data_IF_623710685799
#
_entry.id   IF_623710685799
#
_cell.length_a   1.000
_cell.length_b   1.000
_cell.length_c   1.000
_cell.angle_alpha   90.00
_cell.angle_beta   90.00
_cell.angle_gamma   90.00
#
_symmetry.space_group_name_H-M   'P 1'
#
loop_
_entity.id
_entity.type
_entity.pdbx_description
1 polymer ?
#
# COMPACT_ATOMS: atom_id res chain seq x y z
N UNK A 1 -10.20 6.70 -4.37
CA UNK A 1 -9.49 5.22 -5.46
C UNK A 1 -8.08 5.70 -5.35
N UNK A 2 -7.48 6.63 -5.70
CA UNK A 2 -6.00 6.94 -6.17
C UNK A 2 -5.62 6.15 -4.44
N UNK A 3 -5.49 6.88 -3.58
CA UNK A 3 -5.00 6.32 -2.36
C UNK A 3 -4.89 5.49 -2.18
N UNK A 4 -5.82 4.22 -2.04
CA UNK A 4 -5.88 2.75 -2.46
C UNK A 4 -4.94 2.31 -3.03
N UNK A 5 -5.04 2.69 -4.50
CA UNK A 5 -3.83 2.38 -5.76
C UNK A 5 -2.38 2.47 -5.26
N UNK A 6 -2.36 3.51 -4.37
CA UNK A 6 -0.97 3.86 -3.65
C UNK A 6 -0.67 3.13 -2.43
N UNK A 7 -1.81 2.74 -1.47
CA UNK A 7 -1.59 1.53 -0.44
C UNK A 7 -1.08 0.32 -0.65
N UNK A 8 -2.19 -0.05 -2.10
CA UNK A 8 -1.92 -1.53 -2.42
C UNK A 8 -1.03 -1.30 -2.66
N UNK A 9 -0.02 -0.72 -3.60
CA UNK A 9 1.04 -0.46 -4.51
C UNK A 9 2.45 -0.43 -3.39
N UNK A 10 2.16 0.28 -2.60
CA UNK A 10 3.10 0.31 -1.81
C UNK A 10 3.27 -1.50 -0.43
N UNK A 11 2.21 -1.87 -0.03
CA UNK A 11 2.47 -3.08 0.42
C UNK A 11 2.93 -4.04 -0.62
N UNK A 12 2.56 -4.69 -1.53
CA UNK A 12 2.95 -5.37 -2.72
C UNK A 12 4.48 -5.21 -3.01
N UNK A 13 4.88 -4.13 -3.01
CA UNK A 13 6.16 -3.62 -3.66
C UNK A 13 7.29 -3.92 -2.36
N UNK A 14 6.67 -3.59 -0.89
CA UNK A 14 7.68 -3.78 0.29
C UNK A 14 7.36 -5.56 0.52
N UNK A 15 6.70 -6.11 0.72
CA UNK A 15 6.93 -7.50 0.13
C UNK A 15 7.06 -8.68 -0.66
N UNK A 16 7.22 -7.66 -1.45
CA UNK A 16 7.83 -8.39 -3.00
C UNK A 16 9.27 -8.09 -2.52
N UNK A 17 10.08 -7.35 -2.35
CA UNK A 17 11.60 -7.09 -2.23
C UNK A 17 12.33 -6.90 -0.32
N UNK A 18 11.67 -7.37 0.89
CA UNK A 18 11.77 -7.49 2.08
C UNK A 18 11.33 -9.18 1.96
N UNK A 19 12.01 -9.89 2.73
CA UNK A 19 11.48 -11.23 2.89
C UNK A 19 11.23 -11.06 4.43
N UNK A 20 10.16 -11.89 5.20
CA UNK A 20 10.04 -12.05 6.64
C UNK A 20 11.51 -12.04 7.23
N UNK A 21 12.59 -12.14 7.06
CA UNK A 21 13.67 -12.33 7.89
C UNK A 21 14.35 -10.82 8.04
N UNK A 22 13.74 -9.99 7.09
CA UNK A 22 14.34 -8.60 7.01
C UNK A 22 13.63 -8.14 8.23
N UNK A 23 12.03 -8.31 8.49
CA UNK A 23 11.25 -7.72 9.15
C UNK A 23 11.24 -8.04 10.88
N UNK A 24 11.59 -9.36 10.82
CA UNK A 24 12.26 -10.29 12.24
C UNK A 24 13.44 -9.85 12.99
N UNK A 25 14.63 -9.44 11.65
CA UNK A 25 15.40 -8.61 12.29
C UNK A 25 15.49 -7.39 13.07
N UNK A 26 14.57 -6.59 12.76
CA UNK A 26 14.38 -5.39 13.30
C UNK A 26 13.25 -5.51 14.96
N UNK A 27 12.69 -6.84 15.07
CA UNK A 27 12.19 -6.94 15.98
C UNK A 27 10.71 -7.32 16.04
N UNK A 28 10.10 -7.55 15.10
CA UNK A 28 8.85 -7.46 14.65
C UNK A 28 8.43 -9.22 14.55
N UNK A 29 7.62 -9.69 15.42
CA UNK A 29 7.17 -11.04 15.59
C UNK A 29 6.26 -11.28 14.50
N UNK A 30 6.08 -12.94 13.84
CA UNK A 30 5.49 -13.14 12.95
C UNK A 30 3.88 -12.99 13.20
N UNK A 31 3.12 -12.24 14.48
CA UNK A 31 1.89 -11.91 14.07
C UNK A 31 2.14 -10.05 13.69
N UNK A 32 2.74 -9.33 14.09
CA UNK A 32 3.30 -8.29 13.28
C UNK A 32 2.78 -8.10 11.87
N UNK A 33 4.30 -8.96 11.39
CA UNK A 33 4.35 -9.11 9.89
C UNK A 33 2.88 -9.61 9.19
N UNK A 34 2.39 -10.76 9.72
CA UNK A 34 1.16 -11.50 9.73
C UNK A 34 0.04 -9.91 9.17
N UNK A 35 -0.08 -9.13 10.44
CA UNK A 35 -1.25 -8.24 10.43
C UNK A 35 -0.71 -6.56 9.33
N UNK A 36 0.73 -6.66 8.97
CA UNK A 36 0.87 -5.64 8.24
C UNK A 36 0.87 -6.47 6.66
N UNK A 37 0.89 -7.77 5.98
CA UNK A 37 0.55 -8.69 5.43
C UNK A 37 -1.34 -8.05 4.91
N UNK A 38 -1.84 -8.09 6.21
CA UNK A 38 -3.56 -8.47 6.24
C UNK A 38 -3.51 -6.85 5.74
N UNK A 39 -2.82 -5.81 6.11
CA UNK A 39 -3.68 -4.48 5.59
C UNK A 39 -3.58 -4.20 4.35
N UNK A 40 -2.38 -4.63 3.92
CA UNK A 40 -2.07 -4.68 2.34
C UNK A 40 -3.21 -5.20 1.38
N UNK A 41 -3.30 -6.36 1.97
CA UNK A 41 -4.68 -7.10 1.27
C UNK A 41 -5.81 -6.75 1.57
N UNK A 42 -6.43 -6.08 2.17
CA UNK A 42 -7.81 -5.11 2.84
C UNK A 42 -7.58 -4.19 1.60
N UNK A 43 -6.31 -3.25 1.52
CA UNK A 43 -6.45 -2.50 0.62
C UNK A 43 -6.55 -2.83 -1.03
N UNK A 44 -5.72 -4.41 -1.42
CA UNK A 44 -5.80 -4.14 -2.42
C UNK A 44 -8.27 -4.75 -2.54
N UNK A 45 -8.70 -5.42 -1.74
CA UNK A 45 -9.97 -5.26 -1.57
C UNK A 45 -10.62 -4.47 -1.93
N UNK A 46 -10.46 -3.24 -1.70
CA UNK A 46 -11.05 -2.18 -1.65
C UNK A 46 -10.97 -1.49 -2.78
N UNK A 47 -9.48 -1.45 -3.61
CA UNK A 47 -9.12 -1.15 -5.45
C UNK A 47 -10.12 -2.02 -5.79
N UNK A 48 -10.35 -3.29 -5.52
CA UNK A 48 -11.18 -4.15 -6.44
C UNK A 48 -12.88 -4.12 -6.73
N UNK A 49 -13.31 -3.64 -5.10
CA UNK A 49 -14.50 -3.46 -5.20
C UNK A 49 -15.08 -2.30 -5.37
N UNK A 50 -13.71 -0.67 -5.07
CA UNK A 50 -14.08 0.08 -5.90
C UNK A 50 -14.49 0.56 -7.43
N UNK A 51 -13.18 -0.32 -7.82
CA UNK A 51 -13.19 -0.43 -9.63
C UNK A 51 -14.27 -0.78 -10.40
N UNK A 52 -14.86 -1.96 -9.52
CA UNK A 52 -15.98 -2.54 -10.11
C UNK A 52 -17.72 -1.79 -10.08
N UNK A 53 -17.57 -0.81 -8.81
CA UNK A 53 -18.64 -0.33 -8.47
C UNK A 53 -18.58 1.15 -9.49
N UNK A 54 -17.62 1.57 -9.70
CA UNK A 54 -17.59 2.65 -10.80
C UNK A 54 -17.65 2.34 -11.95
N UNK A 55 -16.92 0.94 -12.00
CA UNK A 55 -16.99 0.62 -13.82
C UNK A 55 -18.68 0.28 -14.02
N UNK A 56 -19.41 -0.43 -12.84
CA UNK A 56 -20.71 -0.73 -13.32
C UNK A 56 -21.41 0.47 -13.18
N UNK A 57 -21.19 1.65 -12.68
CA UNK A 57 -22.03 3.29 -12.77
C UNK A 57 -21.59 3.95 -14.04
N UNK A 58 -21.16 3.01 -15.04
CA UNK A 58 -20.62 3.64 -16.07
C UNK A 58 -19.15 4.58 -16.64
N UNK A 59 -18.79 4.82 -15.43
CA UNK A 59 -17.27 5.43 -14.83
C UNK A 59 -16.33 5.17 -14.92
N UNK A 60 -15.50 5.75 -16.33
CA UNK A 60 -14.07 4.95 -15.94
C UNK A 60 -13.24 5.00 -14.87
N UNK A 61 -12.92 3.76 -14.54
CA UNK A 61 -11.90 3.72 -12.94
C UNK A 61 -10.93 4.70 -13.41
N UNK A 62 -10.07 5.27 -12.13
CA UNK A 62 -8.84 6.00 -12.18
C UNK A 62 -8.00 4.71 -12.18
N UNK A 63 -7.01 4.76 -13.48
CA UNK A 63 -5.39 3.80 -13.39
C UNK A 63 -4.72 3.90 -12.13
N UNK A 64 -4.05 2.72 -12.16
CA UNK A 64 -3.04 3.26 -10.83
C UNK A 64 -2.04 3.52 -11.54
N UNK A 65 -1.32 4.40 -10.75
CA UNK A 65 0.08 4.63 -11.13
C UNK A 65 1.08 4.04 -10.93
N UNK A 66 2.13 4.14 -11.56
CA UNK A 66 3.17 3.51 -11.31
C UNK A 66 4.11 4.52 -10.04
N UNK A 67 4.32 3.64 -9.12
CA UNK A 67 5.22 3.95 -7.84
C UNK A 67 5.94 4.00 -7.59
N UNK A 68 7.45 4.70 -7.30
CA UNK A 68 8.54 4.69 -6.94
C UNK A 68 8.50 5.27 -5.22
N UNK A 69 8.63 3.79 -4.23
CA UNK A 69 8.68 4.31 -3.02
C UNK A 69 10.35 4.74 -2.42
N UNK A 70 11.61 4.66 -3.29
CA UNK A 70 12.40 4.30 -3.05
C UNK A 70 13.00 3.46 -1.92
N UNK A 71 12.51 2.48 -1.59
CA UNK A 71 12.78 1.58 -0.04
C UNK A 71 13.98 1.14 -0.21
N UNK A 72 15.29 1.10 0.34
CA UNK A 72 16.44 0.84 0.43
C UNK A 72 16.50 -0.66 1.53
N UNK A 73 15.60 -0.10 2.81
CA UNK A 73 15.77 -1.61 3.91
C UNK A 73 14.53 -1.53 4.53
N UNK A 74 13.97 -2.69 5.11
CA UNK A 74 12.85 -3.34 5.86
C UNK A 74 12.55 -1.82 6.66
N UNK A 75 13.60 -1.61 7.63
CA UNK A 75 13.07 -0.38 8.34
C UNK A 75 12.71 0.98 7.97
N UNK A 76 12.86 1.14 6.78
CA UNK A 76 12.92 2.60 5.71
C UNK A 76 11.16 2.09 5.70
N UNK A 77 10.75 1.07 5.27
CA UNK A 77 9.55 0.31 4.11
C UNK A 77 8.39 0.39 6.01
N UNK A 78 8.56 -0.08 7.02
CA UNK A 78 8.06 0.24 8.08
C UNK A 78 7.81 1.41 8.65
N UNK A 79 9.25 2.14 8.88
CA UNK A 79 8.42 3.39 9.05
C UNK A 79 7.42 4.52 8.14
N UNK A 80 7.54 3.92 7.09
CA UNK A 80 6.89 4.72 6.17
C UNK A 80 5.25 4.12 5.73
N UNK A 81 4.62 3.25 6.95
CA UNK A 81 3.29 2.72 6.77
C UNK A 81 2.85 3.06 7.36
N UNK A 82 3.95 3.42 9.02
CA UNK A 82 3.49 3.91 10.23
C UNK A 82 2.89 5.13 9.67
N UNK A 83 3.37 6.01 9.09
CA UNK A 83 3.34 7.48 8.69
C UNK A 83 1.93 7.24 8.16
N UNK A 84 2.00 6.12 6.98
CA UNK A 84 0.79 6.06 6.00
C UNK A 84 -0.51 6.08 6.62
N UNK A 85 -0.73 5.05 7.96
CA UNK A 85 -1.74 4.55 8.58
C UNK A 85 -2.13 5.60 9.25
N UNK A 86 -0.72 5.95 10.39
CA UNK A 86 -1.52 7.04 11.01
C UNK A 86 -2.33 8.42 10.68
N UNK A 87 -1.47 8.96 9.81
CA UNK A 87 -2.35 10.45 9.18
C UNK A 87 -2.81 10.47 8.38
N UNK A 88 -3.53 9.23 7.90
CA UNK A 88 -3.96 8.82 6.34
C UNK A 88 -3.39 10.10 5.49
N UNK A 89 -2.30 10.15 4.67
CA UNK A 89 -1.51 10.54 3.97
C UNK A 89 -2.16 10.38 2.61
N UNK A 90 -2.86 8.98 2.19
CA UNK A 90 -3.23 8.55 1.48
C UNK A 90 -4.53 9.33 0.83
N UNK A 91 -5.11 9.84 1.84
CA UNK A 91 -6.27 11.05 1.43
C UNK A 91 -5.84 12.33 0.56
N UNK A 92 -5.04 12.53 0.27
CA UNK A 92 -4.36 13.46 0.07
C UNK A 92 -3.50 13.65 -1.71
N UNK A 93 -3.67 12.31 -1.72
CA UNK A 93 -2.64 11.57 -2.87
C UNK A 93 -3.91 11.64 -4.06
N UNK A 94 -3.19 12.19 -5.50
CA UNK A 94 -4.24 12.62 -6.59
C UNK A 94 -3.84 11.79 -7.60
N UNK A 95 -4.57 11.64 -8.76
CA UNK A 95 -4.05 11.61 -9.75
C UNK A 95 -2.60 11.97 -10.28
N UNK A 96 -2.28 13.24 -10.41
CA UNK A 96 -1.61 13.98 -10.81
C UNK A 96 -0.02 14.07 -10.07
N UNK A 97 -0.25 13.17 -8.80
CA UNK A 97 0.61 12.80 -7.79
C UNK A 97 1.96 11.56 -8.41
N UNK A 98 1.15 11.10 -9.23
CA UNK A 98 1.92 9.91 -9.63
C UNK A 98 3.25 9.93 -9.91
N UNK A 99 3.88 11.06 -10.05
CA UNK A 99 4.98 11.00 -10.35
C UNK A 99 6.36 11.26 -9.34
#
# INVERSE_FOLDING_TARGET
>A
MTAENLETAFYQQGFAKFQDSDFTALGLTETDITNLKSIGGTEQTHVTTLTAAIAGAGTQPVQPCTYNFGFTTAAAMVATAAVLENIGVSAYVSPHDCN
#
